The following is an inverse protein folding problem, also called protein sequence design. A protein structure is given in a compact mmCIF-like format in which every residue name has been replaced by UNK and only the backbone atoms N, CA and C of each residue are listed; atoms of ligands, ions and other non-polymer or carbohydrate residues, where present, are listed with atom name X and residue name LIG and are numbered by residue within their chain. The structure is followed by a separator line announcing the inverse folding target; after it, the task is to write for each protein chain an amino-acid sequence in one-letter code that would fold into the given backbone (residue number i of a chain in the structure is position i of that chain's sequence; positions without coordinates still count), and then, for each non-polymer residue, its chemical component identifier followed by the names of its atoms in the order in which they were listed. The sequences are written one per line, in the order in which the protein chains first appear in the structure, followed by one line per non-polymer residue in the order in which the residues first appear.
data_IF_211012493448
#
_entry.id   IF_211012493448
#
_cell.length_a   1.000
_cell.length_b   1.000
_cell.length_c   1.000
_cell.angle_alpha   90.00
_cell.angle_beta   90.00
_cell.angle_gamma   90.00
#
_symmetry.space_group_name_H-M   'P 1'
#
loop_
_entity.id
_entity.type
_entity.pdbx_description
1 polymer ?
#
# COMPACT_ATOMS: atom_id res chain seq x y z
N UNK A 1 -3.27 -29.33 47.20
CA UNK A 1 -2.39 -28.99 45.96
C UNK A 1 -2.60 -28.19 45.28
N UNK A 2 -2.00 -26.76 45.11
CA UNK A 2 -2.49 -25.98 44.35
C UNK A 2 -1.75 -26.29 42.53
N UNK A 3 -2.24 -26.80 41.42
CA UNK A 3 -1.36 -26.30 40.56
C UNK A 3 -1.03 -25.28 40.47
N UNK A 4 0.10 -24.60 40.03
CA UNK A 4 0.87 -23.48 39.55
C UNK A 4 0.80 -23.52 38.11
N UNK A 5 -0.16 -22.95 36.92
CA UNK A 5 -0.30 -23.13 35.65
C UNK A 5 0.88 -22.35 35.49
N UNK A 6 1.78 -22.51 35.39
CA UNK A 6 2.77 -21.58 34.78
C UNK A 6 2.29 -21.20 33.26
N UNK A 7 1.91 -20.59 32.98
CA UNK A 7 1.76 -19.38 31.67
C UNK A 7 3.03 -19.46 30.78
N UNK A 8 2.98 -19.95 29.67
CA UNK A 8 4.40 -20.27 28.87
C UNK A 8 4.91 -18.88 29.07
N UNK A 9 6.16 -18.72 28.64
CA UNK A 9 6.65 -16.99 28.82
C UNK A 9 6.23 -16.14 27.79
N UNK A 10 5.82 -16.51 26.67
CA UNK A 10 5.12 -16.04 25.49
C UNK A 10 3.88 -15.49 25.83
N UNK A 11 2.76 -16.00 26.43
CA UNK A 11 1.51 -15.83 27.08
C UNK A 11 1.91 -14.50 27.89
N UNK A 12 2.35 -14.82 29.19
CA UNK A 12 2.84 -13.36 29.98
C UNK A 12 2.89 -12.77 29.32
N UNK A 13 4.29 -12.59 28.32
CA UNK A 13 4.64 -10.98 27.39
C UNK A 13 3.78 -10.88 26.62
N UNK A 14 3.04 -11.25 26.34
CA UNK A 14 1.83 -10.37 25.61
C UNK A 14 0.61 -10.12 26.32
N UNK A 15 0.80 -10.48 26.86
CA UNK A 15 -0.33 -10.29 28.50
C UNK A 15 0.09 -8.64 28.63
N UNK A 16 1.61 -8.89 29.20
CA UNK A 16 2.33 -7.91 29.66
C UNK A 16 2.10 -6.18 28.69
N UNK A 17 1.91 -6.78 27.49
CA UNK A 17 1.92 -5.59 26.56
C UNK A 17 0.92 -5.01 26.33
N UNK A 18 -0.64 -6.10 26.39
CA UNK A 18 -1.83 -5.73 26.25
C UNK A 18 -1.91 -4.46 27.59
N UNK A 19 -1.34 -5.15 28.47
CA UNK A 19 -2.35 -4.44 29.66
C UNK A 19 -1.10 -2.86 29.81
N UNK A 20 -0.17 -2.46 29.66
CA UNK A 20 0.94 -1.84 29.23
C UNK A 20 0.18 -0.52 27.89
N UNK A 21 -0.18 -1.23 27.27
CA UNK A 21 -0.92 -0.25 25.64
C UNK A 21 -2.28 0.04 26.02
N UNK A 22 -3.27 -1.02 27.11
CA UNK A 22 -4.69 -0.62 26.94
C UNK A 22 -5.13 -0.56 28.23
N UNK A 23 -4.21 -0.67 29.06
CA UNK A 23 -5.18 -0.43 30.72
C UNK A 23 -4.34 0.65 30.97
N UNK A 24 -2.96 0.59 31.06
CA UNK A 24 -1.80 1.38 31.79
C UNK A 24 -1.99 2.49 30.42
N UNK A 25 -2.01 2.61 29.28
CA UNK A 25 -2.22 3.90 28.29
C UNK A 25 -0.80 4.23 28.15
N UNK A 26 0.02 3.40 28.41
CA UNK A 26 1.40 3.69 27.66
C UNK A 26 1.66 3.95 26.58
N UNK A 27 2.26 4.75 25.76
CA UNK A 27 2.80 4.68 24.63
C UNK A 27 4.21 3.82 24.12
N UNK A 28 3.63 2.39 24.53
CA UNK A 28 4.63 1.41 24.14
C UNK A 28 3.92 0.81 22.82
N UNK A 29 4.50 -0.30 21.71
CA UNK A 29 3.91 -1.02 20.96
C UNK A 29 3.36 -1.86 21.67
N UNK A 30 2.61 -2.91 20.37
CA UNK A 30 1.51 -3.77 21.07
C UNK A 30 2.54 -5.21 20.10
N UNK A 31 3.46 -5.99 21.77
CA UNK A 31 4.14 -7.65 21.39
C UNK A 31 3.07 -8.69 21.64
N UNK A 32 3.01 -9.62 20.57
CA UNK A 32 2.35 -10.91 20.01
C UNK A 32 3.52 -11.95 20.40
N UNK A 33 3.41 -12.19 21.26
CA UNK A 33 4.63 -13.45 21.54
C UNK A 33 4.07 -14.64 22.05
N UNK A 34 3.87 -15.44 20.95
CA UNK A 34 2.72 -17.06 21.36
C UNK A 34 3.70 -18.04 20.69
N UNK A 35 4.27 -18.75 21.92
CA UNK A 35 5.45 -20.17 21.66
C UNK A 35 4.23 -21.28 21.07
N UNK A 36 3.86 -20.96 20.00
CA UNK A 36 3.16 -22.12 19.66
C UNK A 36 4.18 -23.45 19.58
N UNK A 37 3.96 -24.20 19.30
CA UNK A 37 5.00 -25.19 18.95
C UNK A 37 5.49 -25.40 17.83
N UNK A 38 4.72 -25.21 16.77
CA UNK A 38 5.18 -25.37 15.41
C UNK A 38 5.38 -23.96 14.69
N UNK A 39 5.15 -23.01 15.11
CA UNK A 39 4.97 -21.70 14.84
C UNK A 39 5.75 -20.84 15.55
N UNK A 40 6.29 -20.61 16.18
CA UNK A 40 6.51 -19.31 17.44
C UNK A 40 6.11 -17.91 16.62
N UNK A 41 5.14 -17.12 17.29
CA UNK A 41 4.65 -15.88 16.37
C UNK A 41 5.66 -15.11 17.68
N UNK A 42 6.11 -13.93 17.38
CA UNK A 42 7.30 -13.02 18.22
C UNK A 42 7.02 -11.33 16.67
N UNK A 43 5.66 -11.02 17.20
CA UNK A 43 5.68 -9.65 15.82
C UNK A 43 5.16 -8.37 17.35
N UNK A 44 5.94 -7.77 16.83
CA UNK A 44 5.71 -5.88 17.40
C UNK A 44 4.55 -5.34 16.62
N UNK A 45 3.87 -4.86 17.07
CA UNK A 45 2.64 -4.03 16.36
C UNK A 45 2.86 -2.27 16.51
N UNK A 46 3.29 -1.69 15.50
CA UNK A 46 3.54 -0.13 16.07
C UNK A 46 2.76 0.89 15.31
N UNK A 47 1.84 1.78 15.68
CA UNK A 47 1.02 2.30 14.35
C UNK A 47 1.24 3.52 15.07
N UNK A 48 2.31 4.29 16.26
CA UNK A 48 2.52 5.37 16.69
C UNK A 48 3.82 5.74 15.36
N UNK A 49 3.39 7.17 15.00
CA UNK A 49 4.56 7.36 13.54
C UNK A 49 5.78 8.02 14.29
N UNK A 50 5.93 8.49 15.61
CA UNK A 50 7.26 8.78 15.89
C UNK A 50 7.78 7.45 16.15
N UNK A 51 7.37 6.49 17.02
CA UNK A 51 7.89 5.28 17.34
C UNK A 51 8.30 4.50 15.98
N UNK A 52 7.57 4.33 14.45
CA UNK A 52 7.84 4.09 13.19
C UNK A 52 9.07 4.68 12.70
N UNK A 53 9.55 6.37 12.77
CA UNK A 53 10.30 6.95 12.47
C UNK A 53 11.41 6.38 13.43
N UNK A 54 11.42 6.12 14.49
CA UNK A 54 12.77 6.13 15.20
C UNK A 54 13.09 4.90 15.52
N UNK A 55 11.83 3.38 14.92
CA UNK A 55 12.78 2.12 15.00
C UNK A 55 12.93 2.25 13.38
N UNK A 56 12.51 3.06 12.26
CA UNK A 56 13.21 2.56 10.93
C UNK A 56 14.50 3.05 10.35
N UNK A 57 15.19 3.97 11.65
CA UNK A 57 16.04 4.22 12.04
C UNK A 57 17.37 3.87 12.59
N UNK A 58 17.12 2.64 13.47
CA UNK A 58 17.40 1.95 14.36
C UNK A 58 18.17 0.95 13.75
N UNK A 59 19.66 1.32 13.78
CA UNK A 59 20.72 0.13 13.35
C UNK A 59 20.51 -1.52 13.73
N UNK A 60 19.69 -1.50 14.60
CA UNK A 60 19.41 -3.30 15.44
C UNK A 60 17.90 -3.66 14.73
N UNK A 61 17.42 -2.90 13.38
CA UNK A 61 16.36 -3.37 12.73
C UNK A 61 16.86 -3.13 11.34
N UNK A 62 16.00 -4.03 10.37
CA UNK A 62 16.14 -4.42 8.98
C UNK A 62 15.27 -4.56 7.97
N UNK A 63 15.06 -4.49 7.13
CA UNK A 63 14.25 -4.92 6.03
C UNK A 63 14.13 -6.63 6.34
N UNK A 64 13.35 -7.47 6.01
CA UNK A 64 13.07 -8.70 5.77
C UNK A 64 14.24 -9.41 5.11
N UNK A 65 14.40 -8.99 3.74
CA UNK A 65 15.61 -9.71 2.83
C UNK A 65 16.78 -9.20 3.34
N UNK A 66 16.99 -8.55 4.49
CA UNK A 66 18.74 -8.34 5.24
C UNK A 66 19.03 -10.02 5.47
N UNK A 67 17.83 -10.84 6.09
CA UNK A 67 18.53 -12.09 6.06
C UNK A 67 17.74 -13.25 5.30
N UNK A 68 18.45 -14.17 4.78
CA UNK A 68 17.74 -15.73 3.79
C UNK A 68 16.42 -15.91 4.06
N UNK A 69 15.94 -15.96 3.15
CA UNK A 69 14.45 -16.22 3.14
C UNK A 69 14.23 -17.40 4.11
N UNK A 70 14.59 -18.70 4.17
CA UNK A 70 14.55 -19.72 4.71
C UNK A 70 15.13 -19.42 6.18
N UNK A 71 15.57 -18.43 6.72
CA UNK A 71 16.12 -18.03 7.72
C UNK A 71 14.60 -17.15 8.60
N UNK A 72 14.01 -16.68 7.98
CA UNK A 72 12.93 -15.66 7.87
C UNK A 72 11.59 -16.97 9.35
N UNK A 73 10.72 -16.16 10.21
CA UNK A 73 9.64 -17.33 10.29
C UNK A 73 9.16 -17.84 9.78
N UNK A 74 8.70 -18.67 9.86
CA UNK A 74 7.40 -19.89 9.16
C UNK A 74 6.08 -18.81 9.28
N UNK A 75 5.96 -18.35 9.87
CA UNK A 75 4.53 -17.55 9.71
C UNK A 75 4.89 -16.21 8.48
N UNK A 76 5.98 -15.67 8.70
CA UNK A 76 6.13 -14.70 7.79
C UNK A 76 6.41 -14.98 6.45
N UNK A 77 7.22 -15.95 5.97
CA UNK A 77 7.50 -17.06 4.87
C UNK A 77 6.26 -17.59 4.36
N UNK A 78 5.03 -17.98 4.98
CA UNK A 78 3.63 -18.10 4.81
C UNK A 78 3.13 -16.67 4.30
N UNK A 79 3.11 -16.11 5.28
CA UNK A 79 2.15 -14.62 5.04
C UNK A 79 2.56 -14.01 3.54
N UNK A 80 4.04 -14.16 3.12
CA UNK A 80 4.76 -13.40 2.07
C UNK A 80 4.21 -14.24 0.91
N UNK A 81 4.71 -14.82 0.86
CA UNK A 81 4.48 -16.42 -0.26
C UNK A 81 2.95 -15.75 -0.98
N UNK A 82 1.58 -15.38 -0.72
CA UNK A 82 0.90 -14.66 -1.25
C UNK A 82 0.26 -13.12 -1.00
N UNK A 83 1.99 -12.63 -1.06
CA UNK A 83 1.67 -10.97 -1.50
C UNK A 83 2.12 -10.72 -2.35
N UNK A 84 2.12 -9.23 -2.89
CA UNK A 84 2.98 -9.03 -3.88
C UNK A 84 4.62 -8.60 -4.16
N UNK A 85 4.76 -8.61 -2.24
CA UNK A 85 6.45 -8.19 -2.23
C UNK A 85 7.48 -9.70 -2.11
N UNK A 86 7.50 -10.74 -2.10
CA UNK A 86 7.83 -12.17 -2.40
C UNK A 86 7.39 -13.53 -3.31
N UNK A 87 8.16 -13.57 -3.91
CA UNK A 87 7.57 -14.74 -5.14
C UNK A 87 8.53 -16.11 -4.79
N UNK A 88 7.88 -16.69 -3.84
CA UNK A 88 8.65 -18.03 -3.05
C UNK A 88 9.42 -19.23 -4.12
N UNK A 89 8.55 -19.42 -5.46
CA UNK A 89 8.68 -19.86 -6.31
C UNK A 89 10.69 -19.51 -6.92
N UNK A 90 11.00 -18.46 -6.98
CA UNK A 90 12.17 -17.71 -7.40
C UNK A 90 12.81 -17.39 -6.19
N UNK A 91 12.90 -17.00 -5.17
CA UNK A 91 12.98 -16.48 -3.98
C UNK A 91 13.56 -14.96 -4.37
N UNK A 92 12.31 -14.60 -5.31
CA UNK A 92 12.31 -12.75 -5.57
C UNK A 92 11.82 -12.03 -4.65
N UNK A 93 12.82 -10.99 -4.19
CA UNK A 93 12.22 -9.70 -3.34
C UNK A 93 11.86 -8.46 -3.75
N UNK A 94 10.72 -8.35 -3.53
CA UNK A 94 10.85 -6.06 -3.79
C UNK A 94 11.03 -5.53 -3.53
N UNK A 95 12.00 -4.40 -4.23
CA UNK A 95 12.52 -3.63 -3.79
C UNK A 95 12.69 -2.62 -2.43
N UNK A 96 11.20 -2.10 -1.85
CA UNK A 96 10.99 -2.19 -0.64
C UNK A 96 11.49 -2.63 0.71
N UNK A 97 11.61 -4.24 -0.16
CA UNK A 97 12.30 -5.46 1.14
C UNK A 97 13.46 -5.76 1.45
N UNK A 98 14.37 -5.19 0.44
CA UNK A 98 15.47 -5.49 -0.04
C UNK A 98 16.76 -4.87 1.14
N UNK A 99 17.38 -5.73 1.30
CA UNK A 99 18.07 -4.72 2.86
C UNK A 99 19.23 -3.35 2.00
N UNK A 100 19.09 -2.74 3.75
CA UNK A 100 20.21 -1.67 3.39
C UNK A 100 21.93 -1.66 2.87
N UNK A 101 22.21 -2.88 3.34
CA UNK A 101 23.66 -3.28 2.51
C UNK A 101 23.32 -3.58 1.13
N UNK A 102 22.64 -3.74 0.47
CA UNK A 102 22.60 -4.19 -0.80
C UNK A 102 21.83 -2.63 -1.68
N UNK A 103 22.65 -1.43 -0.70
CA UNK A 103 22.25 0.17 -1.59
C UNK A 103 22.55 0.09 -2.82
N UNK A 104 23.32 -0.41 -3.36
CA UNK A 104 23.85 -0.41 -4.66
C UNK A 104 22.81 -0.47 -6.10
N UNK A 105 22.57 -2.27 -5.98
CA UNK A 105 21.59 -2.85 -6.75
C UNK A 105 19.82 -2.21 -6.60
N UNK A 106 20.23 -1.81 -5.19
CA UNK A 106 18.43 -0.93 -5.10
C UNK A 106 18.59 0.15 -5.60
N UNK A 107 19.63 1.47 -5.42
CA UNK A 107 19.66 2.00 -6.96
C UNK A 107 19.59 2.24 -7.99
N UNK A 108 20.21 1.07 -8.66
CA UNK A 108 20.00 1.07 -9.71
C UNK A 108 18.54 0.41 -10.16
N UNK A 109 17.70 -0.62 -9.64
CA UNK A 109 16.81 -0.64 -10.08
C UNK A 109 15.24 0.06 -9.70
N UNK A 110 16.03 1.12 -8.77
CA UNK A 110 15.00 2.43 -7.93
C UNK A 110 14.90 3.15 -9.48
N UNK A 111 16.36 3.35 -9.84
CA UNK A 111 17.22 4.54 -10.79
C UNK A 111 15.91 4.61 -12.28
N UNK A 112 16.74 2.70 -12.77
CA UNK A 112 15.41 2.18 -13.65
C UNK A 112 13.75 2.64 -13.55
N UNK A 113 13.38 2.02 -12.51
CA UNK A 113 12.11 2.73 -12.20
C UNK A 113 11.38 4.05 -12.17
N UNK A 114 12.33 5.07 -11.74
CA UNK A 114 12.43 6.97 -11.82
C UNK A 114 12.15 7.21 -13.13
N UNK A 115 13.19 6.36 -13.75
CA UNK A 115 13.28 7.01 -15.26
C UNK A 115 12.04 6.51 -16.48
N UNK A 116 11.84 5.30 -16.10
CA UNK A 116 10.27 5.10 -16.87
C UNK A 116 9.06 6.43 -16.03
N UNK A 117 9.01 6.80 -15.38
CA UNK A 117 8.04 7.52 -14.74
C UNK A 117 8.11 8.78 -14.94
N UNK A 118 9.60 9.55 -15.46
CA UNK A 118 9.59 10.89 -15.61
C UNK A 118 9.54 11.35 -16.95
N UNK A 119 8.53 10.76 -17.69
CA UNK A 119 7.34 10.81 -18.38
C UNK A 119 5.98 11.72 -18.29
N UNK A 120 5.72 11.38 -16.71
CA UNK A 120 5.08 12.14 -16.29
C UNK A 120 3.68 11.16 -16.99
N UNK A 121 2.38 11.66 -16.52
CA UNK A 121 0.83 10.92 -17.15
C UNK A 121 0.79 11.41 -18.32
N UNK A 122 0.31 10.97 -19.08
CA UNK A 122 -0.40 11.07 -20.47
C UNK A 122 -1.83 12.12 -20.02
N UNK A 123 -2.45 13.08 -20.87
CA UNK A 123 -3.53 13.81 -20.52
C UNK A 123 -4.28 12.99 -21.15
N UNK A 124 -4.26 12.18 -22.00
CA UNK A 124 -5.36 11.17 -22.67
C UNK A 124 -5.83 10.20 -21.44
N UNK A 125 -5.34 9.84 -20.80
CA UNK A 125 -5.46 8.86 -19.41
C UNK A 125 -6.71 9.58 -18.36
N UNK A 126 -6.50 10.85 -18.19
CA UNK A 126 -7.18 11.59 -16.84
C UNK A 126 -8.31 11.90 -17.92
N UNK A 127 -8.42 12.14 -18.94
CA UNK A 127 -9.13 12.33 -19.61
C UNK A 127 -10.34 11.30 -19.83
N UNK A 128 -9.75 10.23 -20.28
CA UNK A 128 -10.82 8.73 -19.80
C UNK A 128 -11.23 8.23 -18.72
N UNK A 129 -10.26 8.29 -17.42
CA UNK A 129 -10.66 7.91 -16.44
C UNK A 129 -11.69 9.11 -15.81
N UNK A 130 -11.71 10.19 -15.95
CA UNK A 130 -12.92 11.49 -15.91
C UNK A 130 -13.99 11.29 -16.52
N UNK A 131 -13.89 10.27 -17.82
CA UNK A 131 -14.79 9.91 -18.94
C UNK A 131 -15.93 9.02 -17.84
N UNK A 132 -14.80 8.10 -17.64
CA UNK A 132 -15.51 6.64 -16.80
C UNK A 132 -15.97 6.86 -15.52
N UNK A 133 -15.69 8.11 -14.82
CA UNK A 133 -16.55 8.47 -13.32
C UNK A 133 -17.59 9.03 -13.28
N UNK A 134 -17.49 9.74 -14.55
CA UNK A 134 -18.91 10.41 -14.99
C UNK A 134 -19.72 9.18 -15.35
N UNK A 135 -19.66 8.53 -16.02
CA UNK A 135 -20.38 7.24 -16.75
C UNK A 135 -20.89 6.53 -15.56
N UNK A 136 -20.36 7.00 -14.34
CA UNK A 136 -20.88 5.90 -12.94
C UNK A 136 -20.23 4.53 -13.56
N UNK A 137 -19.07 4.18 -14.31
CA UNK A 137 -18.58 3.09 -14.64
C UNK A 137 -17.90 1.93 -13.02
N UNK A 138 -18.00 0.58 -13.47
CA UNK A 138 -17.81 0.03 -11.80
C UNK A 138 -16.33 0.30 -11.45
N UNK A 139 -15.58 0.10 -10.50
CA UNK A 139 -14.33 0.24 -10.11
C UNK A 139 -13.36 -0.94 -10.96
N UNK A 140 -14.04 -1.85 -11.06
CA UNK A 140 -13.08 -2.79 -11.72
C UNK A 140 -12.60 -2.29 -13.30
N UNK A 141 -13.64 -1.74 -13.99
CA UNK A 141 -13.21 -1.02 -15.23
C UNK A 141 -11.81 0.19 -15.11
N UNK A 142 -12.45 0.55 -13.73
CA UNK A 142 -11.35 2.06 -13.60
C UNK A 142 -9.83 1.36 -13.33
N UNK A 143 -9.93 0.17 -12.86
CA UNK A 143 -8.89 -0.46 -11.95
C UNK A 143 -7.86 -1.33 -13.18
N UNK A 144 -8.86 -1.75 -14.45
CA UNK A 144 -8.18 -1.58 -15.68
C UNK A 144 -6.97 -1.07 -15.87
N UNK A 145 -8.06 0.54 -16.41
CA UNK A 145 -7.60 1.77 -17.27
C UNK A 145 -6.41 2.30 -16.12
N UNK A 146 -6.34 2.54 -15.26
CA UNK A 146 -5.20 3.12 -14.06
C UNK A 146 -3.93 2.39 -14.43
N UNK A 147 -4.17 0.17 -13.88
CA UNK A 147 -3.14 -0.65 -14.58
C UNK A 147 -2.67 -0.28 -15.56
N UNK A 148 -3.37 -0.47 -16.40
CA UNK A 148 -2.54 0.04 -18.35
C UNK A 148 -2.20 1.33 -17.83
N UNK A 149 -2.54 2.77 -17.36
CA UNK A 149 -1.92 3.44 -17.50
C UNK A 149 -0.62 3.92 -16.71
N UNK A 150 -0.44 3.05 -16.06
CA UNK A 150 0.80 2.97 -14.87
C UNK A 150 1.82 2.04 -15.49
N UNK A 151 1.13 0.61 -15.78
CA UNK A 151 2.08 -0.35 -16.12
C UNK A 151 2.76 -0.43 -17.86
N UNK A 152 2.09 0.22 -18.89
CA UNK A 152 2.58 0.09 -19.85
C UNK A 152 3.96 0.68 -20.22
N UNK A 153 4.79 1.76 -19.54
CA UNK A 153 5.96 2.13 -18.77
C UNK A 153 7.24 0.90 -18.87
N UNK A 154 6.43 -0.25 -18.06
CA UNK A 154 7.60 -1.03 -17.71
C UNK A 154 7.34 -2.19 -18.68
N UNK A 155 5.92 -2.20 -19.29
CA UNK A 155 5.90 -3.36 -20.47
C UNK A 155 6.43 -3.01 -21.77
N UNK A 156 7.15 -4.12 -22.67
CA UNK A 156 7.15 -4.28 -24.08
C UNK A 156 6.43 -3.72 -24.68
N UNK A 157 6.20 -3.50 -26.01
CA UNK A 157 5.77 -2.87 -26.75
C UNK A 157 4.28 -3.59 -27.30
N UNK A 158 4.75 -5.05 -27.52
CA UNK A 158 4.20 -6.28 -28.00
C UNK A 158 3.04 -6.35 -26.94
N UNK A 159 3.32 -5.89 -25.45
CA UNK A 159 2.28 -6.14 -24.60
C UNK A 159 1.57 -5.41 -23.89
N UNK A 160 1.29 -3.93 -24.43
CA UNK A 160 0.94 -2.57 -24.21
C UNK A 160 -0.58 -2.66 -23.92
N UNK A 161 -1.29 -3.97 -24.90
CA UNK A 161 -2.40 -4.43 -25.39
C UNK A 161 -3.05 -5.11 -24.38
N UNK A 162 -2.13 -5.92 -23.53
CA UNK A 162 -2.40 -7.23 -22.91
C UNK A 162 -2.85 -7.39 -21.24
N UNK A 163 -2.85 -5.76 -20.69
CA UNK A 163 -3.67 -5.65 -19.83
C UNK A 163 -5.47 -5.76 -19.36
N UNK A 164 -5.54 -6.84 -19.33
CA UNK A 164 -7.13 -7.21 -19.24
C UNK A 164 -7.33 -7.22 -18.00
N UNK A 165 -9.38 -7.15 -18.03
CA UNK A 165 -9.91 -7.51 -16.78
C UNK A 165 -9.32 -9.10 -15.96
N UNK A 166 -8.86 -9.76 -16.27
CA UNK A 166 -8.63 -10.89 -15.62
C UNK A 166 -7.34 -11.20 -15.24
N UNK A 167 -6.15 -9.97 -15.59
CA UNK A 167 -4.70 -9.53 -15.22
C UNK A 167 -5.24 -9.00 -13.70
N UNK A 168 -6.06 -7.73 -14.48
CA UNK A 168 -6.33 -7.14 -12.20
C UNK A 168 -7.02 -7.93 -11.62
N UNK A 169 -8.17 -8.74 -11.97
CA UNK A 169 -8.56 -9.82 -10.74
C UNK A 169 -7.58 -10.35 -10.47
N UNK A 170 -6.68 -11.06 -11.06
CA UNK A 170 -5.64 -11.74 -10.50
C UNK A 170 -4.65 -11.01 -9.39
N UNK A 171 -4.43 -9.33 -10.15
CA UNK A 171 -3.55 -8.88 -9.16
C UNK A 171 -4.79 -8.29 -7.67
N UNK A 172 -5.77 -7.80 -7.40
CA UNK A 172 -6.38 -7.59 -7.04
C UNK A 172 -6.72 -8.60 -6.07
N UNK A 173 -6.38 -9.78 -6.33
CA UNK A 173 -6.82 -11.18 -5.28
C UNK A 173 -5.58 -11.66 -4.26
N UNK A 174 -4.83 -10.99 -4.79
CA UNK A 174 -3.20 -11.27 -4.00
C UNK A 174 -3.10 -10.75 -2.65
N UNK A 175 -3.64 -11.98 -1.88
CA UNK A 175 -3.88 -11.59 -0.48
C UNK A 175 -3.59 -12.57 0.09
N UNK A 176 -2.65 -12.06 2.07
CA UNK A 176 -2.18 -13.06 2.58
C UNK A 176 -3.17 -13.40 3.71
N UNK A 177 -3.99 -12.19 4.07
CA UNK A 177 -4.33 -12.10 5.82
C UNK A 177 -5.82 -12.48 5.78
N UNK A 178 -6.46 -13.12 4.53
CA UNK A 178 -8.14 -12.92 4.54
C UNK A 178 -7.65 -14.65 5.34
N UNK A 179 -8.31 -15.04 5.74
CA UNK A 179 -8.48 -16.55 6.52
C UNK A 179 -9.32 -17.80 5.62
N UNK A 180 -8.32 -18.42 4.99
CA UNK A 180 -8.96 -19.67 3.89
C UNK A 180 -8.81 -19.48 2.93
N UNK A 181 -8.30 -18.29 2.44
CA UNK A 181 -8.05 -17.42 0.66
C UNK A 181 -6.48 -17.65 0.61
N UNK A 182 -5.34 -18.15 1.84
CA UNK A 182 -4.07 -18.03 1.07
C UNK A 182 -3.95 -18.70 -0.06
N UNK A 183 -4.43 -19.98 -0.56
CA UNK A 183 -3.67 -20.69 -1.49
C UNK A 183 -4.18 -19.54 -3.13
N UNK A 184 -5.48 -18.86 -2.85
CA UNK A 184 -6.02 -18.18 -4.05
C UNK A 184 -4.66 -17.27 -4.19
N UNK A 185 -5.09 -16.48 -3.00
CA UNK A 185 -3.28 -15.38 -3.28
C UNK A 185 -2.01 -15.97 -3.57
N UNK A 186 -1.56 -17.14 -3.18
CA UNK A 186 -0.57 -17.50 -4.02
C UNK A 186 -0.80 -18.17 -5.66
N UNK A 187 -2.04 -18.55 -5.58
CA UNK A 187 -1.64 -18.40 -7.45
C UNK A 187 -2.03 -17.31 -8.36
N UNK A 188 -2.59 -16.33 -7.35
CA UNK A 188 -3.13 -14.90 -8.04
C UNK A 188 -1.93 -14.15 -8.36
N UNK A 189 -1.04 -14.66 -7.13
CA UNK A 189 0.51 -13.95 -7.22
C UNK A 189 1.15 -14.68 -8.59
N UNK A 190 1.26 -15.76 -8.37
CA UNK A 190 2.09 -16.95 -9.78
C UNK A 190 1.23 -16.14 -10.64
N UNK A 191 0.03 -16.10 -10.99
CA UNK A 191 -0.26 -16.00 -12.19
C UNK A 191 -0.15 -13.85 -12.73
N UNK A 192 0.04 -13.12 -11.71
CA UNK A 192 0.53 -11.98 -12.09
C UNK A 192 1.50 -11.86 -12.45
N UNK A 193 3.06 -12.42 -11.36
CA UNK A 193 4.27 -12.41 -11.80
C UNK A 193 4.33 -13.56 -13.24
N UNK A 194 3.73 -14.22 -13.26
CA UNK A 194 4.08 -15.64 -14.48
C UNK A 194 3.11 -14.25 -16.15
N UNK A 195 2.34 -13.26 -15.54
CA UNK A 195 2.24 -12.03 -16.70
C UNK A 195 3.71 -11.50 -16.61
N UNK A 196 3.81 -10.90 -16.09
CA UNK A 196 5.13 -10.01 -15.98
C UNK A 196 6.15 -10.37 -16.79
N UNK A 197 7.07 -11.65 -15.89
CA UNK A 197 7.74 -12.23 -16.57
C UNK A 197 7.84 -12.32 -17.84
N UNK A 198 6.70 -12.67 -19.05
CA UNK A 198 6.31 -12.55 -20.38
C UNK A 198 6.47 -11.27 -21.12
N UNK A 199 6.30 -10.00 -20.15
CA UNK A 199 5.76 -9.08 -20.64
C UNK A 199 6.51 -7.62 -20.50
N UNK A 200 7.53 -7.97 -19.15
CA UNK A 200 8.46 -6.82 -18.72
C UNK A 200 9.85 -6.34 -19.79
N UNK A 201 9.88 -4.99 -19.89
CA UNK A 201 11.00 -5.00 -20.91
C UNK A 201 12.21 -5.27 -20.51
N UNK A 202 13.30 -5.43 -21.19
CA UNK A 202 14.84 -6.38 -20.94
C UNK A 202 15.02 -5.07 -19.59
N UNK A 203 16.06 -5.41 -18.90
CA UNK A 203 16.46 -4.90 -17.73
C UNK A 203 15.76 -4.21 -16.58
N UNK A 204 14.55 -5.17 -16.86
CA UNK A 204 13.96 -4.48 -15.83
C UNK A 204 13.65 -5.84 -14.38
N UNK A 205 13.29 -5.43 -13.15
CA UNK A 205 13.75 -6.87 -12.74
C UNK A 205 11.49 -6.89 -12.33
N UNK A 206 11.40 -8.21 -12.62
CA UNK A 206 9.82 -8.40 -12.68
C UNK A 206 8.79 -8.38 -11.43
N UNK A 207 9.39 -8.73 -10.36
CA UNK A 207 8.72 -8.60 -9.10
C UNK A 207 8.45 -7.13 -8.96
N UNK A 208 9.25 -6.24 -9.08
CA UNK A 208 9.13 -4.33 -8.51
C UNK A 208 7.52 -4.81 -9.75
N UNK A 209 7.63 -4.75 -11.35
CA UNK A 209 6.52 -4.81 -12.07
C UNK A 209 5.31 -5.43 -11.40
N UNK A 210 5.33 -6.53 -11.04
CA UNK A 210 4.41 -7.39 -10.55
C UNK A 210 3.81 -6.73 -8.91
N UNK A 211 4.75 -6.01 -8.83
CA UNK A 211 4.26 -4.98 -7.21
C UNK A 211 3.42 -3.82 -7.72
N UNK A 212 3.69 -3.34 -8.69
CA UNK A 212 2.82 -2.08 -9.39
C UNK A 212 1.45 -2.53 -9.78
N UNK A 213 1.19 -3.72 -10.25
CA UNK A 213 -0.01 -4.29 -11.03
C UNK A 213 -0.94 -3.86 -10.06
N UNK A 214 -0.14 -5.15 -8.55
CA UNK A 214 -1.74 -4.94 -7.96
C UNK A 214 -2.01 -3.31 -6.95
N UNK A 215 -0.85 -2.52 -6.95
CA UNK A 215 -0.91 -1.44 -5.72
C UNK A 215 -2.21 -0.32 -7.02
N UNK A 216 -1.58 -0.40 -8.48
CA UNK A 216 -2.82 0.24 -9.18
C UNK A 216 -4.25 -0.31 -9.57
N UNK A 217 -4.28 -1.95 -9.22
CA UNK A 217 -5.53 -2.58 -9.39
C UNK A 217 -6.48 -2.16 -8.20
N UNK A 218 -5.84 -1.81 -6.78
CA UNK A 218 -6.37 -2.04 -5.57
C UNK A 218 -6.49 -0.14 -5.19
N UNK A 219 -5.74 0.13 -4.61
CA UNK A 219 -5.57 1.36 -3.77
C UNK A 219 -5.43 2.25 -4.92
N UNK A 220 -4.76 2.36 -5.72
CA UNK A 220 -5.31 3.63 -6.97
C UNK A 220 -6.68 3.72 -7.17
N UNK A 221 -7.51 3.00 -7.62
CA UNK A 221 -8.94 2.87 -8.12
C UNK A 221 -10.05 3.57 -7.01
N UNK A 222 -9.34 2.50 -5.69
CA UNK A 222 -10.22 2.89 -4.53
C UNK A 222 -9.87 4.57 -4.32
N UNK A 223 -9.01 5.03 -4.38
CA UNK A 223 -8.18 6.77 -4.46
C UNK A 223 -8.90 7.29 -5.19
N UNK A 224 -8.92 6.90 -6.59
CA UNK A 224 -9.77 7.77 -7.82
C UNK A 224 -11.44 7.35 -7.62
N UNK A 225 -11.83 6.26 -6.93
CA UNK A 225 -13.20 6.62 -6.66
C UNK A 225 -13.71 7.20 -5.24
N UNK A 226 -13.24 7.54 -4.39
CA UNK A 226 -13.18 8.39 -3.35
C UNK A 226 -12.84 9.78 -3.75
N UNK A 227 -11.84 9.91 -4.73
CA UNK A 227 -11.96 11.86 -5.32
C UNK A 227 -13.29 12.02 -6.18
N UNK A 228 -13.62 11.43 -7.12
CA UNK A 228 -14.72 11.46 -7.34
C UNK A 228 -16.82 12.05 -6.17
N UNK A 229 -16.25 10.61 -5.31
CA UNK A 229 -17.20 11.15 -4.07
C UNK A 229 -16.73 12.81 -3.78
N UNK A 230 -15.61 13.23 -3.50
CA UNK A 230 -15.52 14.59 -2.99
C UNK A 230 -14.20 15.06 -3.60
N UNK A 231 -14.67 15.95 -4.61
CA UNK A 231 -13.51 16.64 -5.63
C UNK A 231 -13.24 17.39 -5.09
N UNK A 232 -13.37 17.79 -3.72
CA UNK A 232 -12.99 19.39 -3.00
C UNK A 232 -11.80 19.05 -1.99
N UNK A 233 -11.59 17.26 -1.57
CA UNK A 233 -10.80 17.15 -0.87
C UNK A 233 -9.06 17.15 -1.27
N UNK A 234 -8.19 17.49 -0.94
CA UNK A 234 -6.24 17.42 -0.80
C UNK A 234 -6.31 15.93 -1.32
N UNK A 235 -5.42 15.94 -2.01
CA UNK A 235 -4.96 14.51 -2.83
C UNK A 235 -4.02 13.87 -1.89
N UNK A 236 -3.48 14.24 -0.56
CA UNK A 236 -2.91 14.08 0.39
C UNK A 236 -3.84 14.02 1.68
N UNK A 237 -5.08 14.43 1.78
CA UNK A 237 -5.93 13.54 2.11
C UNK A 237 -7.07 12.01 2.09
N UNK A 238 -6.86 12.21 0.82
CA UNK A 238 -7.67 11.12 0.34
C UNK A 238 -6.68 9.83 0.69
N UNK A 239 -5.06 10.13 -0.12
CA UNK A 239 -3.89 9.15 0.35
C UNK A 239 -3.49 9.02 1.64
N UNK A 240 -4.08 9.42 2.26
CA UNK A 240 -3.29 9.51 3.79
C UNK A 240 -5.24 8.41 4.79
N UNK A 241 -5.92 8.48 4.31
CA UNK A 241 -6.90 7.44 4.84
C UNK A 241 -6.47 6.33 4.83
N UNK A 242 -6.86 5.42 6.11
CA UNK A 242 -6.50 4.53 6.30
C UNK A 242 -7.29 3.27 4.88
N UNK A 243 -8.21 3.49 4.37
CA UNK A 243 -8.86 2.35 3.10
C UNK A 243 -7.76 2.82 1.76
N UNK A 244 -7.40 4.13 1.85
CA UNK A 244 -7.03 4.36 0.46
C UNK A 244 -4.93 4.68 0.54
N UNK A 245 -4.57 3.89 1.60
CA UNK A 245 -3.32 3.87 1.86
C UNK A 245 -2.49 3.01 0.62
N UNK A 246 -1.84 3.36 0.08
CA UNK A 246 -1.13 2.39 -0.95
C UNK A 246 -0.07 1.02 -0.32
N UNK A 247 0.38 1.50 0.21
CA UNK A 247 1.15 1.01 1.32
C UNK A 247 0.94 0.78 3.42
N UNK A 248 -0.13 -0.18 2.91
CA UNK A 248 -1.47 -0.44 4.48
C UNK A 248 0.07 -0.29 5.47
N UNK A 249 0.94 -1.31 5.28
CA UNK A 249 1.73 -1.70 6.33
C UNK A 249 3.46 -2.50 5.82
N UNK A 250 4.59 -1.76 6.67
CA UNK A 250 5.54 -2.39 6.04
C UNK A 250 6.41 -3.50 7.44
N UNK A 251 6.92 -4.54 7.12
CA UNK A 251 7.53 -4.93 8.08
C UNK A 251 8.67 -4.59 8.12
N UNK A 252 9.57 -5.36 9.43
CA UNK A 252 11.12 -5.21 9.63
C UNK A 252 11.44 -6.08 10.51
N UNK A 253 12.59 -6.55 10.80
CA UNK A 253 13.76 -7.86 11.10
C UNK A 253 14.48 -7.57 12.11
N UNK A 254 14.29 -7.81 13.51
CA UNK A 254 15.40 -7.67 14.27
C UNK A 254 16.65 -8.15 14.11
N UNK A 255 18.10 -7.87 13.87
CA UNK A 255 18.87 -8.21 13.50
C UNK A 255 19.92 -8.34 14.40
N UNK A 256 19.49 -7.67 15.87
CA UNK A 256 20.60 -7.63 16.93
C UNK A 256 19.32 -7.53 18.21
N UNK A 257 19.79 -8.05 19.41
CA UNK A 257 19.15 -7.98 20.14
C UNK A 257 18.75 -6.63 21.28
N UNK A 258 17.44 -6.09 20.93
CA UNK A 258 17.40 -4.77 21.50
C UNK A 258 16.04 -4.24 22.28
N UNK A 259 15.84 -3.66 23.08
CA UNK A 259 14.71 -2.91 23.42
C UNK A 259 14.31 -2.08 22.65
N UNK A 260 14.54 -1.73 21.15
CA UNK A 260 14.43 -0.53 20.54
C UNK A 260 13.98 1.05 21.66
N UNK A 261 15.29 0.96 21.99
CA UNK A 261 15.71 2.29 22.74
C UNK A 261 14.68 2.18 24.05
N UNK A 262 14.59 0.81 24.88
CA UNK A 262 13.29 1.36 25.78
C UNK A 262 11.42 1.08 25.48
N UNK A 263 11.55 0.89 23.49
CA UNK A 263 10.02 0.75 23.51
C UNK A 263 9.25 -0.83 23.98
N UNK A 264 10.97 -1.47 23.53
CA UNK A 264 9.86 -2.81 24.13
C UNK A 264 10.10 -3.38 25.71
N UNK A 265 9.43 -3.80 26.53
CA UNK A 265 9.67 -4.46 27.81
C UNK A 265 10.44 -5.39 27.84
N UNK A 266 10.96 -5.86 26.97
CA UNK A 266 11.81 -7.10 27.29
C UNK A 266 12.20 -7.26 25.55
N UNK A 267 13.48 -7.60 25.60
CA UNK A 267 14.58 -7.57 24.07
C UNK A 267 13.65 -7.90 22.97
N UNK A 268 13.66 -7.73 21.59
CA UNK A 268 13.39 -8.15 20.46
C UNK A 268 14.63 -9.89 20.23
N UNK A 269 14.01 -10.06 19.65
CA UNK A 269 15.35 -11.71 19.59
C UNK A 269 15.87 -11.64 18.11
N UNK A 270 16.73 -12.05 17.64
CA UNK A 270 17.49 -11.62 16.46
C UNK A 270 16.87 -12.75 15.61
N UNK A 271 16.61 -12.22 13.92
CA UNK A 271 16.41 -13.19 13.00
C UNK A 271 14.58 -13.71 13.56
N UNK A 272 14.23 -13.44 14.34
CA UNK A 272 12.88 -13.99 14.77
C UNK A 272 11.53 -12.72 15.39
N UNK A 273 12.06 -11.64 15.92
CA UNK A 273 11.30 -10.93 16.19
C UNK A 273 10.69 -9.51 14.90
N UNK A 274 9.24 -9.99 14.85
CA UNK A 274 8.93 -8.69 13.22
C UNK A 274 8.74 -8.14 14.08
N UNK A 275 8.78 -6.34 13.37
CA UNK A 275 8.14 -5.15 13.81
C UNK A 275 7.79 -4.63 12.69
N UNK A 276 6.37 -4.70 12.79
CA UNK A 276 5.49 -4.66 11.67
C UNK A 276 4.65 -2.71 12.11
N UNK A 277 5.02 -2.40 11.14
CA UNK A 277 4.61 -1.02 10.85
C UNK A 277 3.27 -1.09 10.26
N UNK A 278 2.23 -0.28 10.91
CA UNK A 278 1.25 0.00 10.25
C UNK A 278 0.89 1.38 9.92
N UNK A 279 1.77 1.58 8.33
CA UNK A 279 1.65 2.55 7.98
C UNK A 279 0.60 3.27 7.43
N UNK A 280 -0.85 3.23 7.20
CA UNK A 280 -1.84 3.37 6.86
C UNK A 280 -2.20 4.44 8.35
N UNK A 281 -2.38 3.30 9.76
CA UNK A 281 -2.53 4.34 10.84
C UNK A 281 -1.75 5.75 10.89
N UNK A 282 -0.43 5.93 10.94
CA UNK A 282 0.69 6.60 11.07
C UNK A 282 0.08 7.83 9.98
N UNK A 283 0.19 7.33 8.61
CA UNK A 283 -0.56 8.15 7.75
C UNK A 283 -1.88 9.34 7.55
N UNK A 284 -2.86 8.50 8.57
CA UNK A 284 -3.75 9.05 9.05
C UNK A 284 -3.92 9.85 10.45
N UNK A 285 -2.67 10.02 11.27
CA UNK A 285 -2.76 10.33 12.60
C UNK A 285 -1.98 11.82 11.95
N UNK A 286 -1.34 11.42 11.21
CA UNK A 286 0.38 12.45 10.79
C UNK A 286 -0.85 13.60 10.10
N UNK A 287 -1.25 13.01 8.81
CA UNK A 287 -1.69 13.57 7.29
C UNK A 287 -0.62 13.87 6.55
N UNK A 288 0.70 13.00 6.37
CA UNK A 288 1.42 12.53 5.82
C UNK A 288 2.19 11.66 4.58
N UNK A 289 1.86 12.18 3.59
CA UNK A 289 2.30 11.30 2.63
C UNK A 289 4.23 10.55 2.91
N UNK A 290 4.99 10.47 3.62
CA UNK A 290 5.80 10.51 4.25
C UNK A 290 5.73 8.93 4.72
N UNK A 291 4.36 8.77 5.20
CA UNK A 291 4.09 7.51 5.74
C UNK A 291 3.12 7.07 4.63
N UNK A 292 2.18 7.70 3.70
CA UNK A 292 1.63 6.72 2.10
C UNK A 292 2.66 6.30 1.40
N UNK A 293 4.09 6.77 1.26
CA UNK A 293 4.67 6.26 0.26
C UNK A 293 5.80 6.11 1.03
N UNK A 294 6.49 6.08 2.23
CA UNK A 294 7.04 5.56 2.75
C UNK A 294 6.68 5.25 4.27
N UNK A 295 7.98 5.03 4.97
CA UNK A 295 8.08 4.71 6.48
C UNK A 295 8.44 5.78 7.45
N UNK A 296 7.77 7.40 7.16
CA UNK A 296 7.80 8.83 7.69
C UNK A 296 9.10 9.20 7.57
N UNK A 297 10.20 8.84 6.07
CA UNK A 297 11.36 9.60 5.78
C UNK A 297 11.04 9.12 4.33
N UNK A 298 11.98 10.14 3.74
CA UNK A 298 12.18 10.04 2.17
C UNK A 298 13.33 9.05 1.83
N UNK A 299 14.01 8.24 3.01
CA UNK A 299 15.13 7.26 2.77
C UNK A 299 14.54 6.30 2.64
N UNK A 300 14.44 5.62 1.00
CA UNK A 300 13.75 4.43 0.40
C UNK A 300 12.02 4.68 0.13
N UNK A 301 11.41 6.02 -0.32
CA UNK A 301 10.56 6.39 -0.18
C UNK A 301 9.88 5.70 -1.58
N UNK A 302 8.87 5.24 -1.73
CA UNK A 302 8.07 4.69 -3.06
C UNK A 302 8.45 5.82 -4.32
N UNK A 303 9.29 4.83 -5.58
CA UNK A 303 9.31 5.76 -6.90
C UNK A 303 7.93 6.56 -7.38
N UNK A 304 7.12 5.80 -7.33
CA UNK A 304 5.50 6.65 -8.04
C UNK A 304 4.84 7.33 -6.82
N UNK A 305 5.46 7.98 -5.99
CA UNK A 305 4.74 8.92 -5.34
C UNK A 305 4.40 10.27 -5.68
N UNK A 306 5.21 10.97 -6.44
CA UNK A 306 4.94 11.74 -7.52
C UNK A 306 4.25 11.92 -8.63
N UNK A 307 4.79 10.38 -9.23
CA UNK A 307 3.51 10.30 -10.51
C UNK A 307 2.45 9.93 -9.99
N UNK A 308 1.56 8.96 -8.84
CA UNK A 308 0.42 9.23 -8.28
C UNK A 308 0.12 10.52 -7.67
N UNK A 309 0.68 11.11 -7.24
CA UNK A 309 0.15 12.57 -6.86
C UNK A 309 -0.23 13.62 -7.93
N UNK A 310 0.72 13.99 -8.95
CA UNK A 310 0.35 14.34 -10.02
C UNK A 310 -0.71 13.96 -10.71
N UNK A 311 -0.61 12.51 -11.38
CA UNK A 311 -2.10 11.79 -11.73
C UNK A 311 -3.15 12.43 -11.16
N UNK A 312 -3.89 12.55 -9.94
CA UNK A 312 -4.54 12.74 -9.25
C UNK A 312 -5.13 14.26 -8.94
N UNK A 313 -4.06 15.03 -8.82
CA UNK A 313 -4.06 16.47 -8.97
C UNK A 313 -4.91 16.68 -10.98
N UNK A 314 -4.14 16.08 -11.50
CA UNK A 314 -4.58 16.00 -13.18
C UNK A 314 -6.19 15.78 -13.05
N UNK A 315 -6.50 14.86 -12.42
CA UNK A 315 -7.88 14.06 -12.58
C UNK A 315 -9.03 15.11 -11.50
N UNK A 316 -8.30 15.22 -10.52
CA UNK A 316 -9.32 16.50 -9.16
C UNK A 316 -9.68 17.90 -10.64
N UNK A 317 -8.44 18.32 -10.82
CA UNK A 317 -8.80 19.56 -12.21
C UNK A 317 -9.69 19.12 -13.14
N UNK A 318 -9.47 18.29 -13.60
CA UNK A 318 -10.41 17.55 -15.53
C UNK A 318 -12.02 17.34 -14.22
N UNK A 319 -12.19 16.20 -13.43
CA UNK A 319 -13.34 16.84 -12.55
C UNK A 319 -14.35 18.04 -12.57
N UNK A 320 -13.35 18.35 -12.34
CA UNK A 320 -14.06 20.19 -11.47
C UNK A 320 -14.12 21.25 -12.92
N UNK A 321 -13.52 20.92 -13.81
CA UNK A 321 -13.67 21.56 -15.16
C UNK A 321 -15.26 20.73 -15.66
N UNK A 322 -15.03 19.69 -15.87
CA UNK A 322 -16.20 19.02 -16.16
C UNK A 322 -17.32 19.54 -15.69
N UNK A 323 -17.97 19.46 -14.12
CA UNK A 323 -18.78 19.48 -13.48
C UNK A 323 -19.63 20.98 -13.18
N UNK A 324 -18.15 22.26 -13.84
CA UNK A 324 -19.03 23.61 -13.83
C UNK A 324 -19.35 23.44 -15.29
N UNK A 325 -18.74 23.21 -16.05
CA UNK A 325 -19.56 22.76 -17.65
C UNK A 325 -21.03 22.02 -17.27
N UNK A 326 -21.06 21.06 -16.54
CA UNK A 326 -22.28 20.84 -17.23
C UNK A 326 -23.73 21.37 -15.83
N UNK A 327 -22.97 22.21 -14.80
CA UNK A 327 -23.94 23.49 -14.40
C UNK A 327 -23.92 24.55 -15.01
N UNK A 328 -22.88 24.67 -15.27
CA UNK A 328 -23.38 25.99 -16.65
C UNK A 328 -24.25 25.34 -17.68
N UNK A 329 -24.19 24.27 -18.19
CA UNK A 329 -25.13 23.99 -18.87
C UNK A 329 -26.56 23.56 -18.76
N UNK A 330 -26.35 23.04 -17.61
CA UNK A 330 -27.82 22.85 -17.16
C UNK A 330 -28.80 24.30 -16.58
N UNK A 331 -27.82 25.00 -15.87
CA UNK A 331 -28.58 26.50 -15.99
C UNK A 331 -28.76 27.07 -17.05
N UNK A 332 -27.82 27.43 -18.02
CA UNK A 332 -28.04 28.31 -19.08
C UNK A 332 -29.14 27.77 -19.74
N UNK A 333 -29.39 26.69 -19.88
CA UNK A 333 -31.18 26.64 -20.60
C UNK A 333 -32.60 26.68 -19.69
N UNK A 334 -32.24 27.17 -18.15
CA UNK A 334 -33.18 27.54 -17.62
C UNK A 334 -33.76 29.19 -18.13
N UNK A 335 -32.58 29.57 -18.34
CA UNK A 335 -32.85 31.40 -18.59
C UNK A 335 -33.19 31.59 -20.14
N UNK A 336 -33.13 30.52 -20.89
CA UNK A 336 -33.59 30.98 -22.72
C UNK A 336 -35.17 30.49 -22.50
N UNK A 337 -35.91 29.63 -21.76
CA UNK A 337 -36.78 29.52 -21.59
C UNK A 337 -38.15 30.08 -20.84
N UNK A 338 -38.57 31.09 -21.92
CA UNK A 338 -39.24 32.47 -20.59
C UNK A 338 -39.90 31.36 -19.95
N UNK A 339 -40.07 31.97 -18.96
CA UNK A 339 -41.20 32.27 -17.79
C UNK A 339 -40.51 33.55 -16.71
N UNK A 340 -41.20 34.77 -17.20
CA UNK A 340 -41.49 35.84 -16.00
C UNK A 340 -42.19 34.97 -14.49
N UNK A 341 -41.14 34.94 -13.53
CA UNK A 341 -41.74 34.93 -12.54
C UNK A 341 -41.56 33.71 -11.59
N UNK A 342 -39.87 33.13 -11.25
CA UNK A 342 -39.90 32.37 -10.21
C UNK A 342 -38.69 32.44 -9.09
N UNK A 343 -39.25 33.06 -8.29
CA UNK A 343 -38.07 33.01 -7.06
C UNK A 343 -37.45 31.79 -6.91
N UNK A 344 -36.18 31.43 -6.97
CA UNK A 344 -35.49 30.19 -6.79
C UNK A 344 -34.74 30.10 -4.94
N UNK A 345 -35.44 29.77 -4.21
CA UNK A 345 -35.06 29.55 -2.69
C UNK A 345 -33.78 28.30 -3.06
N UNK A 346 -32.59 28.74 -2.49
CA UNK A 346 -31.59 28.34 -2.72
C UNK A 346 -30.87 27.13 -1.54
N UNK A 347 -32.22 26.67 -1.15
CA UNK A 347 -31.98 25.56 0.23
C UNK A 347 -31.70 24.16 -0.15
N UNK A 348 -31.92 23.56 -1.25
CA UNK A 348 -31.87 21.68 -0.97
C UNK A 348 -30.37 21.56 -2.18
N UNK A 349 -29.43 21.54 -2.01
CA UNK A 349 -28.14 20.56 -2.52
C UNK A 349 -27.84 19.64 -1.74
N UNK A 350 -28.53 19.01 -2.43
CA UNK A 350 -28.10 17.70 -2.27
C UNK A 350 -27.33 17.10 -2.67
N UNK A 351 -25.72 16.88 -2.67
CA UNK A 351 -24.71 16.53 -3.78
C UNK A 351 -24.38 15.28 -3.39
#
# INVERSE_FOLDING_TARGET
MGVIISLPVGITRTLVSVVQKFILRQNKPLRIDLPLPFIPIDVVLVSDASQIVSINTNADVDRLHAQPTEKLPRYVRWILSATQFHIASKDEWSLPLEPDSESVQYQERLQAIKDRLSKGVEHSYVEQIADQLLKNVPEEEIAVTVTRMVNIRFLSNTSKASITPEVVKNAKNVTALVPGHHKEGVSAQEAAYSFCERNVESGLNVIDVTHNLRTTAISMSVAIMKLKENPDASIEHLFTRKANCPSPAVPRVVMRETTLNGLLSYPGRPSSTIVWFSINSAAEQTSSLLFTFGAGGEYRSCAFKEFFYDFMTALKAELKARSELIFKKKYAVKWNTGSSGAEVDANHLDL
#
